data_IF_386966937460
#
_entry.id   IF_386966937460
#
_cell.length_a   1.000
_cell.length_b   1.000
_cell.length_c   1.000
_cell.angle_alpha   90.00
_cell.angle_beta   90.00
_cell.angle_gamma   90.00
#
_symmetry.space_group_name_H-M   'P 1'
#
loop_
_entity.id
_entity.type
_entity.pdbx_description
1 polymer ?
#
# COMPACT_ATOMS: atom_id res chain seq x y z
N UNK A 1 -13.23 6.37 8.80
CA UNK A 1 -12.57 6.23 7.68
C UNK A 1 -13.37 7.29 6.65
N UNK A 2 -13.15 8.22 5.26
CA UNK A 2 -13.42 9.10 4.49
C UNK A 2 -14.00 8.51 3.11
N UNK A 3 -13.61 7.71 3.10
CA UNK A 3 -13.85 6.54 1.71
C UNK A 3 -14.82 6.21 1.95
N UNK A 4 -15.83 5.70 0.87
CA UNK A 4 -17.26 4.95 0.65
C UNK A 4 -16.39 3.47 1.03
N UNK A 5 -17.79 2.98 1.72
CA UNK A 5 -17.34 1.08 1.60
C UNK A 5 -16.85 0.50 0.37
N UNK A 6 -17.80 0.70 -0.47
CA UNK A 6 -17.81 -0.05 -1.71
C UNK A 6 -16.43 0.42 -2.16
N UNK A 7 -15.75 1.46 -2.02
CA UNK A 7 -14.29 1.79 -2.85
C UNK A 7 -13.23 0.75 -2.10
N UNK A 8 -13.45 0.45 -0.60
CA UNK A 8 -11.99 0.08 0.42
C UNK A 8 -11.60 -1.06 -0.10
N UNK A 9 -12.32 -1.78 -0.69
CA UNK A 9 -11.81 -3.31 -0.95
C UNK A 9 -11.15 -2.72 -2.32
N UNK A 10 -11.21 -2.32 -3.36
CA UNK A 10 -10.35 -1.62 -4.45
C UNK A 10 -9.10 -1.02 -3.77
N UNK A 11 -9.08 0.11 -2.95
CA UNK A 11 -8.26 0.59 -2.49
C UNK A 11 -6.96 -0.27 -1.66
N UNK A 12 -7.18 -1.02 -0.55
CA UNK A 12 -6.32 -1.98 -0.11
C UNK A 12 -5.97 -2.94 -0.81
N UNK A 13 -6.91 -3.50 -1.86
CA UNK A 13 -6.31 -4.47 -3.07
C UNK A 13 -5.17 -3.95 -3.82
N UNK A 14 -4.61 -2.46 -3.71
CA UNK A 14 -3.56 -1.94 -4.76
C UNK A 14 -3.12 -0.54 -3.69
N UNK A 15 -2.49 -0.87 -3.34
CA UNK A 15 -1.91 0.12 -2.73
C UNK A 15 -0.11 -0.16 -3.04
N UNK A 16 -0.21 1.20 -3.25
CA UNK A 16 1.16 1.35 -4.14
C UNK A 16 2.38 2.47 -3.36
N UNK A 17 3.38 2.01 -3.25
CA UNK A 17 4.75 2.53 -2.30
C UNK A 17 5.48 3.06 -3.17
N UNK A 18 5.73 4.90 -3.39
CA UNK A 18 6.16 5.89 -4.55
C UNK A 18 7.33 6.81 -3.72
N UNK A 19 8.18 7.26 -4.31
CA UNK A 19 8.87 8.03 -3.66
C UNK A 19 10.14 6.98 -2.75
N UNK A 20 11.67 8.38 -2.89
CA UNK A 20 12.56 7.90 -1.94
C UNK A 20 12.30 7.55 -0.72
N UNK A 21 11.59 7.98 0.25
CA UNK A 21 11.44 7.46 1.46
C UNK A 21 11.04 5.98 1.48
N UNK A 22 10.45 5.32 0.60
CA UNK A 22 9.93 4.23 0.46
C UNK A 22 11.13 2.99 0.04
N UNK A 23 11.80 3.80 -0.40
CA UNK A 23 13.03 2.29 -0.41
C UNK A 23 13.41 1.53 1.41
N UNK A 24 12.86 2.04 2.17
CA UNK A 24 13.72 1.80 3.58
C UNK A 24 13.22 0.48 3.55
N UNK A 25 14.11 -0.62 3.75
CA UNK A 25 14.07 -1.85 3.97
C UNK A 25 13.03 -2.52 4.56
N UNK A 26 12.03 -3.57 4.57
CA UNK A 26 11.31 -3.80 5.22
C UNK A 26 10.27 -2.97 5.53
N UNK A 27 10.17 -1.96 4.92
CA UNK A 27 8.54 -0.98 4.34
C UNK A 27 7.56 -1.51 4.35
N UNK A 28 7.81 -2.46 3.22
CA UNK A 28 6.96 -3.31 2.06
C UNK A 28 5.56 -4.02 3.45
N UNK A 29 6.58 -5.17 4.16
CA UNK A 29 6.17 -6.28 4.93
C UNK A 29 5.84 -5.57 6.19
N UNK A 30 6.39 -4.07 6.83
CA UNK A 30 5.60 -3.87 7.79
C UNK A 30 4.50 -3.31 7.62
N UNK A 31 4.29 -2.32 6.62
CA UNK A 31 3.03 -2.08 6.23
C UNK A 31 2.07 -2.74 5.32
N UNK A 32 2.31 -3.87 5.33
CA UNK A 32 1.45 -5.19 5.03
C UNK A 32 0.69 -5.63 6.32
N UNK A 33 1.65 -5.92 7.18
CA UNK A 33 1.36 -6.33 8.37
C UNK A 33 0.15 -5.23 9.01
N UNK A 34 0.58 -3.70 9.32
CA UNK A 34 0.06 -2.90 10.06
C UNK A 34 -1.28 -2.92 9.31
N UNK A 35 -1.39 -2.97 8.24
CA UNK A 35 -2.74 -2.97 6.96
C UNK A 35 -3.88 -3.95 7.52
N UNK A 36 -3.16 -5.47 7.60
CA UNK A 36 -3.61 -6.85 8.27
C UNK A 36 -4.29 -6.45 9.73
N UNK A 37 -3.67 -5.57 10.37
CA UNK A 37 -4.47 -5.61 11.55
C UNK A 37 -5.60 -4.56 12.10
N UNK A 38 -5.16 -3.31 10.96
CA UNK A 38 -6.53 -2.38 11.25
C UNK A 38 -8.05 -3.19 11.45
N UNK A 39 -8.62 -4.25 10.39
CA UNK A 39 -9.70 -4.53 9.94
C UNK A 39 -9.87 -5.32 11.31
N UNK A 40 -11.01 -5.47 12.12
CA UNK A 40 -11.61 -6.87 12.22
C UNK A 40 -12.19 -7.90 11.44
N UNK A 41 -12.06 -7.75 10.05
CA UNK A 41 -11.99 -8.90 9.33
C UNK A 41 -10.92 -8.11 7.74
N UNK A 42 -9.99 -8.56 7.89
CA UNK A 42 -9.15 -7.18 6.81
C UNK A 42 -9.47 -8.37 5.31
N UNK A 43 -9.91 -7.16 4.19
CA UNK A 43 -10.05 -7.57 2.88
C UNK A 43 -8.34 -8.25 2.33
N UNK A 44 -8.62 -8.86 1.44
CA UNK A 44 -7.51 -9.22 0.47
C UNK A 44 -6.18 -7.68 0.49
N UNK A 45 -5.26 -7.92 1.21
CA UNK A 45 -4.27 -6.65 0.57
C UNK A 45 -3.24 -6.89 -0.07
N UNK A 46 -2.73 -5.91 -0.92
CA UNK A 46 -1.43 -5.46 -1.80
C UNK A 46 -0.89 -4.55 -1.98
N UNK A 47 0.37 -4.68 -0.90
CA UNK A 47 1.38 -3.70 -1.38
C UNK A 47 2.27 -4.02 -2.88
N UNK A 48 2.37 -2.90 -3.53
CA UNK A 48 3.31 -2.99 -4.62
C UNK A 48 4.31 -2.05 -4.49
N UNK A 49 5.46 -2.66 -4.51
CA UNK A 49 7.01 -1.77 -4.16
C UNK A 49 7.51 -2.01 -5.83
N UNK A 50 7.08 -1.38 -6.41
CA UNK A 50 8.56 -1.59 -7.53
C UNK A 50 9.82 -1.23 -7.05
N UNK A 51 10.89 -2.13 -8.40
CA UNK A 51 12.27 -1.46 -7.59
C UNK A 51 12.91 -0.18 -7.56
N UNK A 52 12.09 0.33 -9.02
CA UNK A 52 12.42 1.95 -9.25
C UNK A 52 11.70 3.01 -8.98
N UNK A 53 10.72 2.59 -7.54
CA UNK A 53 9.67 3.39 -6.87
C UNK A 53 9.85 4.61 -6.66
N UNK A 54 11.39 4.84 -6.08
CA UNK A 54 11.63 5.95 -5.89
C UNK A 54 11.55 7.54 -7.61
N UNK A 55 11.24 6.84 -8.56
CA UNK A 55 11.29 7.76 -9.71
C UNK A 55 9.62 7.05 -9.96
N UNK A 56 8.77 6.50 -9.50
CA UNK A 56 7.08 6.41 -9.86
C UNK A 56 6.56 7.50 -10.32
N UNK A 57 6.56 8.66 -9.64
CA UNK A 57 6.13 9.94 -9.88
C UNK A 57 6.66 10.89 -11.40
N UNK A 58 8.00 10.16 -11.59
CA UNK A 58 8.74 10.81 -12.55
C UNK A 58 7.90 9.61 -14.15
N UNK A 59 7.99 8.78 -13.72
CA UNK A 59 7.95 7.61 -14.95
C UNK A 59 6.14 7.97 -15.17
N UNK A 60 5.17 8.21 -14.32
CA UNK A 60 4.08 7.96 -14.68
C UNK A 60 3.49 6.55 -14.28
#
# INVERSE_FOLDING_TARGET
>A
MKCDVAVRKGLYGNVVLAGGSSLLEGLEERLYKELMGLPSSPPPIKVIAPPERKYSSWIG
#
